data_IF_890370839813
#
_entry.id   IF_890370839813
#
_cell.length_a   1.000
_cell.length_b   1.000
_cell.length_c   1.000
_cell.angle_alpha   90.00
_cell.angle_beta   90.00
_cell.angle_gamma   90.00
#
_symmetry.space_group_name_H-M   'P 1'
#
loop_
_entity.id
_entity.type
_entity.pdbx_description
1 polymer ?
#
# COMPACT_ATOMS: atom_id res chain seq x y z
N UNK A 1 -32.93 -9.63 15.40
CA UNK A 1 -33.20 -9.50 14.59
C UNK A 1 -32.87 -9.63 13.42
N UNK A 2 -33.14 -9.67 11.70
CA UNK A 2 -33.02 -10.54 10.77
C UNK A 2 -32.03 -9.16 10.01
N UNK A 3 -31.31 -9.10 9.75
CA UNK A 3 -30.71 -7.60 8.91
C UNK A 3 -30.68 -8.71 7.41
N UNK A 4 -31.41 -9.73 7.06
CA UNK A 4 -31.20 -10.27 6.03
C UNK A 4 -33.49 -10.77 5.49
N UNK A 5 -34.25 -10.35 4.70
CA UNK A 5 -35.23 -11.02 4.27
C UNK A 5 -35.81 -10.84 3.53
N UNK A 6 -36.47 -12.25 2.72
CA UNK A 6 -36.80 -12.06 1.38
C UNK A 6 -36.03 -11.68 0.48
N UNK A 7 -34.75 -12.36 -0.23
CA UNK A 7 -33.94 -11.86 -0.70
C UNK A 7 -33.23 -10.46 -0.93
N UNK A 8 -33.59 -9.70 0.57
CA UNK A 8 -33.17 -8.35 0.89
C UNK A 8 -32.74 -8.22 2.13
N UNK A 9 -31.36 -7.03 2.09
CA UNK A 9 -31.02 -6.08 3.27
C UNK A 9 -32.05 -5.46 4.14
N UNK A 10 -32.60 -5.31 5.05
CA UNK A 10 -33.78 -4.92 5.87
C UNK A 10 -33.27 -3.52 6.46
N UNK A 11 -31.82 -3.30 6.05
CA UNK A 11 -31.34 -1.82 6.59
C UNK A 11 -30.03 -1.53 5.87
N UNK A 12 -30.23 -0.40 5.36
CA UNK A 12 -29.35 0.21 4.61
C UNK A 12 -27.96 1.21 5.07
N UNK A 13 -27.55 0.02 6.19
CA UNK A 13 -26.32 0.52 7.06
C UNK A 13 -24.72 1.06 6.19
N UNK A 14 -24.22 1.76 6.25
CA UNK A 14 -22.94 1.77 5.84
C UNK A 14 -22.03 0.72 6.89
N UNK A 15 -21.07 0.17 6.63
CA UNK A 15 -20.43 -0.51 7.10
C UNK A 15 -19.90 -0.16 8.82
N UNK A 16 -19.66 1.60 8.61
CA UNK A 16 -20.02 2.14 9.56
C UNK A 16 -20.59 2.11 11.02
N UNK A 17 -21.99 2.43 10.17
CA UNK A 17 -22.68 2.64 11.04
C UNK A 17 -23.50 1.04 11.52
N UNK A 18 -23.28 0.27 10.99
CA UNK A 18 -23.20 -1.00 11.54
C UNK A 18 -22.37 -1.46 12.38
N UNK A 19 -21.39 -1.21 12.36
CA UNK A 19 -19.92 -1.58 13.82
C UNK A 19 -20.49 -0.91 14.75
N UNK A 20 -20.78 0.41 14.40
CA UNK A 20 -21.54 0.99 16.11
C UNK A 20 -22.70 0.73 16.40
N UNK A 21 -23.81 0.60 15.73
CA UNK A 21 -24.68 -0.81 15.83
C UNK A 21 -24.47 -1.76 16.64
N UNK A 22 -23.96 -2.66 16.13
CA UNK A 22 -23.31 -3.65 17.10
C UNK A 22 -22.79 -3.82 18.19
N UNK A 23 -21.76 -2.33 18.28
CA UNK A 23 -21.60 -1.97 19.84
C UNK A 23 -21.91 -1.65 20.90
N UNK A 24 -23.61 -1.32 20.29
CA UNK A 24 -24.50 -1.16 21.38
C UNK A 24 -24.89 -2.51 22.38
N UNK A 25 -24.92 -3.79 21.58
CA UNK A 25 -24.75 -4.82 21.96
C UNK A 25 -24.09 -5.79 22.02
N UNK A 26 -22.59 -5.26 22.64
CA UNK A 26 -21.65 -5.97 22.70
C UNK A 26 -21.63 -6.76 24.02
N UNK A 27 -22.06 -6.17 25.39
CA UNK A 27 -22.20 -6.50 26.50
C UNK A 27 -22.92 -8.46 26.37
N UNK A 28 -24.47 -8.01 25.88
CA UNK A 28 -25.32 -9.24 25.10
C UNK A 28 -24.55 -10.49 24.55
N UNK A 29 -24.25 -9.55 23.77
CA UNK A 29 -23.49 -10.42 22.89
C UNK A 29 -22.04 -11.18 23.23
N UNK A 30 -21.38 -10.45 24.44
CA UNK A 30 -20.55 -11.08 25.04
C UNK A 30 -21.16 -12.51 26.48
N UNK A 31 -21.82 -12.22 26.81
CA UNK A 31 -22.92 -12.95 27.62
C UNK A 31 -23.20 -14.41 27.19
N UNK A 32 -23.67 -13.87 25.71
CA UNK A 32 -24.29 -15.41 24.57
C UNK A 32 -23.35 -16.26 24.38
N UNK A 33 -21.96 -15.53 23.46
CA UNK A 33 -20.84 -16.19 22.88
C UNK A 33 -19.78 -16.31 24.54
N UNK A 34 -20.00 -15.88 25.54
CA UNK A 34 -19.06 -16.69 26.73
C UNK A 34 -17.58 -15.94 26.33
N UNK A 35 -17.82 -14.90 26.08
CA UNK A 35 -16.87 -13.77 25.59
C UNK A 35 -16.16 -12.48 26.79
N UNK A 36 -15.42 -11.46 26.37
CA UNK A 36 -15.19 -10.80 27.40
C UNK A 36 -14.73 -9.56 26.15
N UNK A 37 -14.74 -9.29 25.25
CA UNK A 37 -14.41 -8.50 23.90
C UNK A 37 -14.51 -6.85 24.70
N UNK A 38 -13.53 -6.32 24.36
CA UNK A 38 -13.73 -5.10 25.04
C UNK A 38 -14.17 -4.20 23.42
N UNK A 39 -15.17 -3.27 23.53
CA UNK A 39 -15.45 -2.38 22.35
C UNK A 39 -14.23 -2.10 21.29
N UNK A 40 -13.08 -2.03 21.80
CA UNK A 40 -11.97 -2.12 20.74
C UNK A 40 -11.80 -3.16 20.25
N UNK A 41 -11.50 -4.36 21.09
CA UNK A 41 -11.19 -5.40 20.35
C UNK A 41 -12.66 -5.99 19.38
N UNK A 42 -13.79 -5.95 19.84
CA UNK A 42 -15.24 -5.80 18.94
C UNK A 42 -14.65 -5.37 17.55
N UNK A 43 -14.88 -3.94 17.60
CA UNK A 43 -14.12 -2.96 16.86
C UNK A 43 -12.94 -3.62 15.40
N UNK A 44 -12.27 -3.93 16.33
CA UNK A 44 -10.86 -4.47 15.31
C UNK A 44 -11.48 -5.80 14.87
N UNK A 45 -12.12 -6.91 15.16
CA UNK A 45 -12.87 -8.35 14.82
C UNK A 45 -13.72 -7.64 13.36
N UNK A 46 -14.75 -6.81 14.01
CA UNK A 46 -15.54 -6.32 12.94
C UNK A 46 -15.09 -5.71 11.70
N UNK A 47 -14.17 -4.97 11.62
CA UNK A 47 -13.36 -4.68 10.63
C UNK A 47 -12.57 -5.24 10.00
N UNK A 48 -12.27 -6.53 10.60
CA UNK A 48 -11.53 -7.95 9.83
C UNK A 48 -12.71 -8.92 9.26
N UNK A 49 -13.74 -8.76 9.55
CA UNK A 49 -15.02 -9.64 9.43
C UNK A 49 -16.17 -9.10 8.06
N UNK A 50 -16.56 -7.55 8.34
CA UNK A 50 -17.62 -6.83 7.67
C UNK A 50 -17.44 -7.06 6.36
N UNK A 51 -16.01 -6.57 6.20
CA UNK A 51 -15.54 -6.82 4.73
C UNK A 51 -15.86 -7.72 3.68
N UNK A 52 -16.11 -9.15 4.54
CA UNK A 52 -15.94 -10.00 3.85
C UNK A 52 -17.39 -10.39 4.01
N UNK A 53 -18.72 -9.79 4.61
CA UNK A 53 -20.28 -10.36 4.39
C UNK A 53 -20.87 -9.26 2.95
N UNK A 54 -21.49 -10.35 2.28
CA UNK A 54 -22.59 -10.63 1.18
C UNK A 54 -22.94 -8.93 1.10
N UNK A 55 -23.45 -8.25 1.99
CA UNK A 55 -23.96 -7.18 2.00
C UNK A 55 -22.79 -5.82 1.65
N UNK A 56 -21.40 -6.07 2.01
CA UNK A 56 -20.24 -4.95 1.78
C UNK A 56 -19.64 -5.76 0.86
N UNK A 57 -19.57 -6.95 0.30
CA UNK A 57 -18.60 -7.34 -0.73
C UNK A 57 -19.45 -6.75 -1.77
N UNK A 58 -19.40 -5.53 -2.31
CA UNK A 58 -19.61 -5.31 -3.69
C UNK A 58 -18.65 -5.52 -3.82
N UNK A 59 -18.65 -6.18 -5.26
CA UNK A 59 -17.75 -6.69 -6.39
C UNK A 59 -17.12 -5.63 -6.39
N UNK A 60 -16.25 -5.14 -6.66
CA UNK A 60 -15.73 -4.24 -6.92
C UNK A 60 -15.11 -4.28 -8.20
N UNK A 61 -16.08 -3.34 -9.70
CA UNK A 61 -15.98 -4.37 -10.57
C UNK A 61 -14.71 -3.57 -11.39
N UNK A 62 -13.43 -2.45 -11.03
CA UNK A 62 -12.74 -1.63 -11.60
C UNK A 62 -11.80 -2.54 -12.22
N UNK A 63 -11.15 -2.57 -13.20
CA UNK A 63 -9.98 -3.26 -13.72
C UNK A 63 -9.04 -2.94 -12.31
N UNK A 64 -8.44 -4.42 -12.10
CA UNK A 64 -6.97 -4.63 -11.12
C UNK A 64 -5.68 -3.17 -11.32
N UNK A 65 -5.67 -2.82 -12.34
CA UNK A 65 -5.24 -1.96 -12.30
C UNK A 65 -5.46 -0.12 -11.78
N UNK A 66 -7.03 -0.36 -11.68
CA UNK A 66 -7.35 1.18 -11.35
C UNK A 66 -7.38 0.97 -9.59
N UNK A 67 -7.69 -0.69 -9.39
CA UNK A 67 -7.65 -1.16 -8.09
C UNK A 67 -6.13 -0.94 -7.20
N UNK A 68 -5.41 -1.60 -7.61
CA UNK A 68 -3.59 -1.28 -8.04
C UNK A 68 -3.41 0.17 -7.12
N UNK A 69 -3.49 0.92 -8.55
CA UNK A 69 -3.42 2.33 -8.71
C UNK A 69 -3.99 3.16 -6.75
N UNK A 70 -5.42 2.97 -6.65
CA UNK A 70 -5.99 3.11 -5.54
C UNK A 70 -5.22 2.43 -4.09
N UNK A 71 -4.94 1.30 -4.52
CA UNK A 71 -4.47 0.60 -3.17
C UNK A 71 -3.12 1.43 -2.74
N UNK A 72 -2.04 2.02 -3.76
CA UNK A 72 -0.98 2.46 -3.81
C UNK A 72 -0.84 3.69 -3.41
N UNK A 73 -2.22 4.52 -3.69
CA UNK A 73 -2.47 5.70 -3.40
C UNK A 73 -3.11 5.55 -1.42
N UNK A 74 -3.37 4.84 -1.26
CA UNK A 74 -3.24 4.64 0.49
C UNK A 74 -1.68 3.99 0.89
N UNK A 75 -0.74 3.91 0.50
CA UNK A 75 0.24 3.20 0.68
C UNK A 75 1.26 4.49 1.47
N UNK A 76 1.61 5.35 2.17
CA UNK A 76 2.85 6.26 2.49
C UNK A 76 4.38 5.75 2.07
N UNK A 77 4.79 4.60 2.54
CA UNK A 77 5.83 3.76 2.05
C UNK A 77 5.42 2.36 1.03
N UNK A 78 6.49 2.52 0.45
CA UNK A 78 6.84 0.97 -0.23
C UNK A 78 7.87 0.39 0.19
N UNK A 79 8.40 -1.09 -0.04
CA UNK A 79 9.09 -2.00 -0.30
C UNK A 79 10.12 -2.01 -1.15
N UNK A 80 11.24 -1.62 -2.13
CA UNK A 80 12.20 -1.77 -2.87
C UNK A 80 12.94 -2.43 -2.83
N UNK A 81 13.53 -3.40 -3.52
CA UNK A 81 14.47 -4.18 -3.58
C UNK A 81 15.23 -4.07 -4.65
N UNK A 82 16.81 -3.60 -4.26
CA UNK A 82 18.19 -3.84 -5.44
C UNK A 82 18.42 -5.26 -5.38
N UNK A 83 19.37 -5.20 -5.77
CA UNK A 83 20.47 -7.31 -6.04
C UNK A 83 21.77 -6.68 -6.03
N UNK A 84 22.33 -6.61 -5.06
CA UNK A 84 23.66 -6.43 -4.24
C UNK A 84 24.78 -7.00 -4.89
N UNK A 85 25.74 -6.90 -5.09
CA UNK A 85 27.14 -7.17 -5.79
C UNK A 85 27.44 -9.01 -5.81
N UNK A 86 26.74 -9.68 -5.07
CA UNK A 86 26.72 -10.87 -4.37
C UNK A 86 25.34 -11.98 -4.96
N UNK A 87 24.77 -10.87 -5.77
CA UNK A 87 23.22 -11.24 -6.42
C UNK A 87 22.19 -11.51 -5.70
N UNK A 88 22.44 -11.41 -4.66
CA UNK A 88 21.25 -11.30 -3.21
C UNK A 88 20.30 -10.35 -3.36
N UNK A 89 19.09 -10.14 -3.45
CA UNK A 89 18.12 -9.33 -2.70
C UNK A 89 18.31 -8.65 -1.91
N UNK A 90 18.29 -7.19 -2.17
CA UNK A 90 18.22 -6.07 -0.65
C UNK A 90 16.53 -5.40 -0.50
N UNK A 91 15.72 -5.90 0.42
CA UNK A 91 14.78 -4.96 0.15
C UNK A 91 14.51 -4.09 1.36
N UNK A 92 14.25 -2.71 1.38
CA UNK A 92 14.57 -1.66 2.29
C UNK A 92 12.96 -0.98 1.87
N UNK A 93 12.40 -0.64 3.42
CA UNK A 93 11.25 0.07 3.07
C UNK A 93 11.24 1.63 2.88
N UNK A 94 11.31 2.84 1.97
CA UNK A 94 11.29 3.87 1.60
C UNK A 94 9.59 4.52 1.62
N UNK A 95 9.69 6.02 1.91
CA UNK A 95 8.81 6.99 1.47
C UNK A 95 8.28 6.91 0.05
N UNK A 96 7.28 6.71 -0.21
CA UNK A 96 6.89 7.31 -1.64
C UNK A 96 6.61 8.60 -1.67
N UNK A 97 7.29 9.26 -2.36
CA UNK A 97 7.25 11.05 -2.91
C UNK A 97 6.52 11.21 -3.78
N UNK A 98 5.71 10.22 -4.84
CA UNK A 98 5.28 10.32 -6.38
C UNK A 98 4.86 8.75 -6.50
N UNK A 99 3.88 8.93 -7.42
CA UNK A 99 3.60 7.88 -8.28
C UNK A 99 2.11 7.67 -9.46
N UNK A 100 2.61 7.28 -10.29
CA UNK A 100 1.42 7.50 -11.81
C UNK A 100 0.91 5.85 -12.02
N UNK A 101 0.02 5.77 -11.60
CA UNK A 101 -0.79 4.88 -12.07
C UNK A 101 -0.38 3.91 -10.29
N UNK A 102 -0.26 2.32 -10.74
CA UNK A 102 0.24 1.49 -9.60
C UNK A 102 1.69 0.91 -9.78
N UNK A 103 2.44 1.32 -11.00
CA UNK A 103 3.56 0.64 -11.52
C UNK A 103 4.58 1.80 -11.83
N UNK A 104 4.74 2.81 -11.68
CA UNK A 104 5.69 4.47 -11.23
C UNK A 104 5.64 4.78 -10.10
N UNK A 105 6.73 4.50 -9.36
CA UNK A 105 7.23 4.98 -8.05
C UNK A 105 8.52 5.74 -8.09
N UNK A 106 7.98 6.68 -7.13
CA UNK A 106 9.29 7.66 -7.30
C UNK A 106 9.38 8.03 -5.71
N UNK A 107 11.26 7.67 -5.25
CA UNK A 107 11.44 8.07 -3.59
C UNK A 107 13.07 8.43 -3.72
N UNK A 108 12.90 9.28 -2.37
CA UNK A 108 14.74 9.39 -2.46
C UNK A 108 15.09 9.02 -1.43
N UNK A 109 16.87 8.97 -1.53
CA UNK A 109 17.76 8.66 -0.94
C UNK A 109 18.99 9.55 -1.14
N UNK A 110 20.00 9.22 -0.23
CA UNK A 110 20.92 9.38 -0.05
C UNK A 110 21.81 9.25 -1.67
N UNK A 111 22.84 9.81 -2.39
CA UNK A 111 23.52 9.43 -3.31
C UNK A 111 25.06 8.25 -3.06
N UNK A 112 25.01 8.08 -2.10
CA UNK A 112 25.95 7.48 -1.39
C UNK A 112 25.45 6.01 -0.25
N UNK A 113 23.91 6.30 -0.52
CA UNK A 113 23.23 4.97 0.12
C UNK A 113 23.61 3.56 -1.17
N UNK A 114 23.67 2.43 -0.15
CA UNK A 114 24.08 1.27 -0.17
C UNK A 114 22.97 0.63 -1.63
N UNK A 115 21.54 1.25 -1.93
CA UNK A 115 20.66 0.60 -2.64
C UNK A 115 21.34 2.03 -3.79
N UNK A 116 21.15 3.03 -3.73
CA UNK A 116 21.75 3.89 -4.91
C UNK A 116 23.10 3.13 -5.48
N UNK A 117 24.14 2.96 -4.91
CA UNK A 117 25.13 2.06 -4.93
C UNK A 117 24.80 0.81 -6.15
N UNK A 118 23.86 0.04 -5.58
CA UNK A 118 23.70 -1.52 -5.72
C UNK A 118 22.89 -0.94 -7.48
N UNK A 119 21.99 -0.27 -7.60
CA UNK A 119 20.29 0.31 -8.64
C UNK A 119 21.64 0.83 -9.89
N UNK A 120 22.94 1.52 -9.36
CA UNK A 120 24.07 2.45 -10.90
C UNK A 120 24.43 0.96 -10.94
N UNK A 121 24.77 0.33 -10.82
CA UNK A 121 25.22 -0.96 -10.98
C UNK A 121 24.34 -2.14 -11.68
N UNK A 122 23.39 -2.24 -11.03
CA UNK A 122 22.26 -3.32 -11.83
C UNK A 122 20.78 -2.68 -11.48
N UNK A 123 20.22 -2.18 -12.63
CA UNK A 123 18.79 -1.25 -12.64
C UNK A 123 17.80 -2.34 -12.29
N UNK A 124 18.22 -3.75 -11.94
CA UNK A 124 16.64 -4.51 -11.79
C UNK A 124 16.44 -4.33 -10.59
N UNK A 125 14.85 -4.56 -10.17
CA UNK A 125 14.05 -3.78 -9.01
C UNK A 125 12.68 -4.86 -8.59
N UNK A 126 12.94 -5.52 -7.71
CA UNK A 126 11.26 -5.47 -7.26
C UNK A 126 10.63 -4.34 -6.37
N UNK A 127 9.88 -4.16 -6.60
CA UNK A 127 8.86 -3.19 -5.53
C UNK A 127 7.70 -4.03 -5.17
N UNK A 128 6.90 -3.61 -3.54
CA UNK A 128 5.99 -3.93 -3.04
C UNK A 128 5.70 -2.96 -2.42
N UNK A 129 4.26 -3.38 -2.30
CA UNK A 129 3.07 -2.33 -1.47
C UNK A 129 2.15 -2.79 -1.13
N UNK A 130 1.26 -3.30 0.48
CA UNK A 130 0.42 -3.28 0.87
C UNK A 130 -0.47 -2.87 1.28
N UNK A 131 -1.77 -3.05 2.08
CA UNK A 131 -2.64 -2.17 2.39
C UNK A 131 -3.72 -3.50 2.88
N UNK A 132 -4.11 -3.56 4.51
CA UNK A 132 -5.17 -4.26 5.29
C UNK A 132 -5.34 -5.78 4.00
N UNK A 133 -4.38 -6.29 3.65
CA UNK A 133 -4.47 -7.76 3.47
C UNK A 133 -4.45 -7.81 1.94
N UNK A 134 -4.67 -6.61 1.38
CA UNK A 134 -4.17 -6.33 -0.11
C UNK A 134 -3.14 -6.17 -0.42
N UNK A 135 -2.61 -6.33 -1.56
CA UNK A 135 -1.20 -5.98 -2.35
C UNK A 135 -0.84 -6.37 -3.16
N UNK A 136 0.33 -5.19 -3.93
CA UNK A 136 0.77 -5.91 -5.28
C UNK A 136 2.72 -5.98 -4.56
N UNK A 137 3.05 -6.95 -5.74
CA UNK A 137 4.70 -7.10 -6.00
C UNK A 137 4.32 -6.88 -7.45
N UNK A 138 5.82 -6.27 -7.81
CA UNK A 138 5.97 -5.36 -9.14
C UNK A 138 7.56 -5.86 -9.21
N UNK A 139 8.25 -6.42 -10.35
CA UNK A 139 9.42 -6.50 -11.24
C UNK A 139 9.14 -5.56 -12.45
N UNK A 140 10.20 -4.79 -12.14
CA UNK A 140 10.68 -3.17 -13.02
C UNK A 140 12.06 -3.31 -13.21
N UNK A 141 12.85 -1.87 -13.37
CA UNK A 141 14.17 -1.21 -13.29
C UNK A 141 13.78 -0.02 -12.51
N UNK A 142 14.93 0.80 -11.59
CA UNK A 142 15.37 1.65 -10.75
C UNK A 142 16.33 2.83 -11.70
N UNK A 143 15.88 3.80 -11.98
CA UNK A 143 17.03 4.77 -12.35
C UNK A 143 17.07 5.53 -11.29
N UNK A 144 18.88 5.81 -11.26
CA UNK A 144 19.22 6.74 -10.40
C UNK A 144 19.08 8.19 -10.57
N UNK A 145 17.89 9.26 -10.70
CA UNK A 145 18.00 10.45 -10.93
C UNK A 145 18.89 11.78 -10.10
N UNK A 146 19.63 12.02 -11.01
CA UNK A 146 20.67 12.97 -10.59
C UNK A 146 20.37 14.62 -11.54
N UNK A 147 19.15 14.66 -12.11
CA UNK A 147 18.53 15.75 -13.09
C UNK A 147 18.17 16.91 -12.13
N UNK A 148 18.61 18.14 -11.74
CA UNK A 148 18.15 19.24 -10.91
C UNK A 148 17.21 19.70 -11.00
N UNK A 149 16.23 19.87 -12.50
CA UNK A 149 15.19 20.34 -12.40
C UNK A 149 14.19 19.04 -12.33
N UNK A 150 14.13 17.68 -12.22
CA UNK A 150 13.59 16.91 -11.71
C UNK A 150 13.74 17.06 -10.24
N UNK A 151 14.60 16.66 -10.03
CA UNK A 151 14.85 16.86 -7.98
C UNK A 151 14.17 17.89 -7.58
N UNK A 152 14.33 19.40 -8.31
CA UNK A 152 13.63 20.56 -7.77
C UNK A 152 12.27 20.56 -7.69
N UNK A 153 11.69 19.73 -8.79
CA UNK A 153 10.23 19.48 -8.83
C UNK A 153 9.95 18.70 -7.72
N UNK A 154 10.63 17.65 -7.61
CA UNK A 154 10.45 16.28 -6.61
C UNK A 154 10.14 16.62 -5.20
N UNK A 155 11.12 17.65 -4.90
CA UNK A 155 11.56 18.50 -3.39
C UNK A 155 10.54 18.29 -2.32
N UNK A 156 10.33 17.97 -1.10
CA UNK A 156 9.79 18.36 -0.46
C UNK A 156 10.40 18.39 0.90
N UNK A 157 9.18 19.56 1.75
CA UNK A 157 9.90 20.35 2.76
C UNK A 157 10.76 19.88 3.59
N UNK A 158 9.86 18.36 4.12
CA UNK A 158 10.87 17.62 5.08
C UNK A 158 12.14 16.86 4.79
N UNK A 159 12.34 16.89 3.49
CA UNK A 159 13.72 16.42 2.90
C UNK A 159 14.49 17.24 3.93
N UNK A 160 14.68 18.67 4.14
CA UNK A 160 15.78 19.36 4.68
C UNK A 160 16.16 18.59 5.67
N UNK A 161 16.10 18.05 6.46
CA UNK A 161 16.33 17.12 7.96
C UNK A 161 17.59 15.94 7.34
N UNK A 162 16.90 15.45 6.29
CA UNK A 162 18.11 14.70 5.70
C UNK A 162 19.18 15.31 4.65
N UNK A 163 18.94 16.36 4.20
CA UNK A 163 19.42 17.10 3.00
C UNK A 163 19.69 18.71 3.35
N UNK A 164 20.46 18.71 3.84
CA UNK A 164 21.02 19.78 4.17
C UNK A 164 21.00 21.05 3.58
N UNK A 165 21.49 20.49 2.46
CA UNK A 165 21.64 21.86 1.32
C UNK A 165 20.70 21.85 0.34
N UNK A 166 19.56 21.21 0.68
CA UNK A 166 18.17 21.92 -0.25
C UNK A 166 18.29 21.00 -1.10
N UNK A 167 17.13 20.89 -2.40
CA UNK A 167 17.64 20.29 -3.85
C UNK A 167 18.46 20.59 -4.26
N UNK A 168 19.13 21.06 -3.73
CA UNK A 168 20.60 21.47 -4.87
C UNK A 168 21.80 20.84 -4.32
N UNK A 169 21.12 19.84 -2.87
CA UNK A 169 22.27 19.17 -1.92
C UNK A 169 22.86 17.61 -2.99
N UNK A 170 23.73 17.72 -3.08
CA UNK A 170 24.65 16.73 -4.39
C UNK A 170 24.47 15.44 -3.55
N UNK A 171 23.81 15.39 -2.28
CA UNK A 171 23.86 13.76 -1.91
C UNK A 171 22.18 13.56 -1.80
N UNK A 172 21.34 14.34 -2.39
CA UNK A 172 19.90 14.44 -2.82
C UNK A 172 20.24 13.96 -4.10
N UNK A 173 19.86 12.56 -4.18
CA UNK A 173 18.79 11.60 -5.40
C UNK A 173 17.50 11.28 -6.00
N UNK A 174 17.50 10.51 -6.65
CA UNK A 174 15.29 10.37 -6.46
C UNK A 174 15.99 8.71 -7.17
N UNK A 175 15.27 7.82 -7.18
CA UNK A 175 14.93 6.61 -7.28
C UNK A 175 13.51 6.37 -8.05
N UNK A 176 13.53 5.98 -9.50
CA UNK A 176 12.44 6.37 -10.30
C UNK A 176 12.18 4.96 -10.44
N UNK A 177 11.02 4.08 -9.76
CA UNK A 177 11.01 2.85 -10.70
C UNK A 177 9.92 2.50 -11.21
N UNK A 178 10.11 2.00 -12.22
CA UNK A 178 9.20 1.42 -13.67
C UNK A 178 8.74 -0.22 -13.31
N UNK A 179 7.96 -0.34 -13.13
CA UNK A 179 6.87 -1.47 -13.47
C UNK A 179 6.78 -2.09 -14.65
N UNK A 180 7.09 -3.66 -14.99
CA UNK A 180 7.30 -3.95 -16.42
C UNK A 180 6.17 -5.79 -15.44
N UNK A 181 6.23 -6.29 -14.60
CA UNK A 181 5.40 -6.86 -14.94
C UNK A 181 4.55 -6.48 -12.90
N UNK A 182 3.37 -7.73 -12.95
CA UNK A 182 2.95 -7.17 -11.56
C UNK A 182 2.23 -8.31 -12.01
N UNK A 183 2.54 -9.14 -10.06
CA UNK A 183 1.42 -9.63 -9.08
C UNK A 183 0.58 -9.09 -8.38
N UNK A 184 -0.54 -9.26 -8.32
CA UNK A 184 -1.90 -8.85 -7.60
C UNK A 184 -2.29 -9.76 -6.46
N UNK A 185 -2.78 -9.47 -5.29
CA UNK A 185 -3.40 -9.69 -4.60
C UNK A 185 -4.50 -8.70 -3.84
N UNK A 186 -5.83 -9.15 -4.56
CA UNK A 186 -6.20 -7.91 -3.85
C UNK A 186 -8.14 -7.98 -4.20
N UNK A 187 -8.31 -8.18 -2.91
CA UNK A 187 -9.63 -8.74 -2.46
C UNK A 187 -10.30 -9.86 -2.43
N UNK A 188 -9.29 -10.61 -2.20
CA UNK A 188 -9.07 -12.07 -2.73
C UNK A 188 -8.82 -12.81 -3.84
N UNK A 189 -8.70 -11.96 -5.20
CA UNK A 189 -8.56 -12.31 -6.21
C UNK A 189 -6.76 -11.85 -6.29
N UNK A 190 -6.00 -13.10 -7.08
CA UNK A 190 -4.59 -13.28 -7.28
C UNK A 190 -4.43 -13.40 -8.89
N UNK A 191 -4.01 -12.46 -9.41
CA UNK A 191 -3.23 -12.50 -10.48
C UNK A 191 -2.12 -11.84 -10.99
N UNK A 192 -1.77 -12.09 -12.36
CA UNK A 192 -0.37 -11.78 -12.82
C UNK A 192 -0.38 -11.34 -14.17
N UNK A 193 0.18 -10.27 -14.92
CA UNK A 193 0.31 -9.58 -15.70
C UNK A 193 1.46 -8.32 -16.03
N UNK A 194 1.95 -8.62 -17.53
CA UNK A 194 2.38 -7.76 -17.62
C UNK A 194 2.02 -6.41 -18.01
N UNK A 195 2.96 -5.32 -17.60
CA UNK A 195 2.65 -4.00 -17.50
C UNK A 195 2.38 -3.26 -19.49
#
# INVERSE_FOLDING_TARGET
MNCYKDGAFTQDFTMGQMIEFCLQFLGQWNVQAGCKLTPIQAKEQMLQHFPQLKLWKVKDERPLSEKATHLLSQCDNVTVASIDANGYPRPVQMSKIGAKGFHEVWMATSADSVKATDFKANNKAGLCYDHYGDGVALRGTVEVVTDDAIRKDMWQEWFIHHFTGGPDDPNYVLLHFIGTEATFWINGEFAHSNI
#
